data_IF_189378538709
#
_entry.id   IF_189378538709
#
_cell.length_a   1.000
_cell.length_b   1.000
_cell.length_c   1.000
_cell.angle_alpha   90.00
_cell.angle_beta   90.00
_cell.angle_gamma   90.00
#
_symmetry.space_group_name_H-M   'P 1'
#
loop_
_entity.id
_entity.type
_entity.pdbx_description
1 polymer ?
#
# COMPACT_ATOMS: atom_id res chain seq x y z
N UNK A 1 -44.70 17.22 -54.84
CA UNK A 1 -45.08 15.94 -53.70
C UNK A 1 -43.48 15.66 -54.19
N UNK A 2 -42.86 15.71 -52.98
CA UNK A 2 -41.71 14.88 -52.34
C UNK A 2 -41.91 15.15 -50.51
N UNK A 3 -41.93 13.96 -50.14
CA UNK A 3 -41.72 13.80 -48.21
C UNK A 3 -40.47 13.34 -48.30
N UNK A 4 -39.59 14.24 -48.00
CA UNK A 4 -38.10 13.24 -47.05
C UNK A 4 -38.25 13.22 -45.45
N UNK A 5 -38.39 12.17 -44.76
CA UNK A 5 -38.19 11.78 -43.37
C UNK A 5 -36.64 12.08 -43.21
N UNK A 6 -36.40 12.86 -42.34
CA UNK A 6 -34.96 12.61 -41.89
C UNK A 6 -34.60 12.63 -40.61
N UNK A 7 -34.55 11.44 -39.86
CA UNK A 7 -34.19 10.87 -38.45
C UNK A 7 -33.21 11.25 -37.72
N UNK A 8 -33.03 12.77 -37.05
CA UNK A 8 -31.95 12.66 -36.17
C UNK A 8 -31.83 12.18 -35.35
N UNK A 9 -30.86 11.27 -35.22
CA UNK A 9 -30.63 10.65 -34.06
C UNK A 9 -29.39 11.70 -33.39
N UNK A 10 -30.49 11.68 -31.54
CA UNK A 10 -29.50 12.34 -30.57
C UNK A 10 -28.36 11.35 -30.24
N UNK A 11 -27.37 12.40 -30.36
CA UNK A 11 -26.09 11.67 -29.64
C UNK A 11 -25.88 11.42 -28.58
N UNK A 12 -26.54 10.74 -27.56
CA UNK A 12 -26.21 10.50 -26.49
C UNK A 12 -24.50 10.67 -26.10
N UNK A 13 -23.61 11.79 -25.26
CA UNK A 13 -22.47 11.75 -24.69
C UNK A 13 -22.44 10.14 -24.02
N UNK A 14 -22.30 9.67 -23.94
CA UNK A 14 -21.77 9.04 -22.69
C UNK A 14 -20.87 9.71 -22.17
N UNK A 15 -21.82 10.25 -20.73
CA UNK A 15 -20.58 10.04 -19.70
C UNK A 15 -20.15 8.79 -18.77
N UNK A 16 -18.88 8.79 -19.21
CA UNK A 16 -18.20 7.43 -18.85
C UNK A 16 -18.25 7.82 -17.16
N UNK A 17 -18.47 6.74 -16.79
CA UNK A 17 -18.85 6.61 -15.22
C UNK A 17 -17.12 6.11 -14.65
N UNK A 18 -17.00 6.99 -13.13
CA UNK A 18 -15.39 6.46 -12.75
C UNK A 18 -15.91 5.32 -12.20
N UNK A 19 -15.35 4.46 -12.60
CA UNK A 19 -15.79 3.24 -12.00
C UNK A 19 -14.48 1.85 -11.97
N UNK A 20 -13.15 2.26 -12.06
CA UNK A 20 -12.02 1.12 -11.88
C UNK A 20 -10.64 1.53 -11.48
N UNK A 21 -10.51 3.10 -10.57
CA UNK A 21 -8.78 3.07 -10.14
C UNK A 21 -8.80 1.97 -9.69
N UNK A 22 -7.58 1.33 -9.76
CA UNK A 22 -7.00 0.35 -8.61
C UNK A 22 -6.78 0.99 -7.09
N UNK A 23 -6.92 0.25 -6.67
CA UNK A 23 -6.97 0.62 -4.83
C UNK A 23 -5.20 1.21 -4.98
N UNK A 24 -4.81 2.26 -4.19
CA UNK A 24 -3.66 3.31 -3.81
C UNK A 24 -3.49 2.88 -2.33
N UNK A 25 -4.23 2.60 -1.61
CA UNK A 25 -4.43 3.12 -0.33
C UNK A 25 -4.55 1.87 0.47
N UNK A 26 -4.74 2.14 2.05
CA UNK A 26 -5.51 1.31 2.99
C UNK A 26 -5.59 2.14 3.85
N UNK A 27 -7.26 1.10 4.00
CA UNK A 27 -8.39 2.14 5.22
C UNK A 27 -7.87 1.38 6.14
N UNK A 28 -7.26 1.56 7.20
CA UNK A 28 -7.39 0.55 8.80
C UNK A 28 -8.63 1.08 9.45
N UNK A 29 -8.86 0.44 10.64
CA UNK A 29 -9.86 0.71 11.74
C UNK A 29 -9.42 0.76 12.77
N UNK A 30 -8.75 1.47 14.02
CA UNK A 30 -7.97 1.20 14.60
C UNK A 30 -7.91 2.00 16.04
N UNK A 31 -8.23 1.34 17.06
CA UNK A 31 -8.48 2.39 18.68
C UNK A 31 -6.87 3.04 19.00
N UNK A 32 -6.04 3.11 17.99
CA UNK A 32 -5.03 3.76 18.87
C UNK A 32 -5.27 5.15 18.38
N UNK A 33 -4.89 6.05 19.20
CA UNK A 33 -5.15 7.44 18.95
C UNK A 33 -3.78 8.11 17.87
N UNK A 34 -4.01 9.07 17.39
CA UNK A 34 -3.04 9.71 15.84
C UNK A 34 -1.58 9.64 16.99
N UNK A 35 -1.63 10.00 18.35
CA UNK A 35 -0.33 10.34 19.02
C UNK A 35 0.96 9.14 18.61
N UNK A 36 -0.20 7.88 19.34
CA UNK A 36 0.84 6.79 19.41
C UNK A 36 1.00 6.32 18.29
N UNK A 37 -0.10 6.48 17.34
CA UNK A 37 0.76 6.14 15.83
C UNK A 37 1.81 6.71 15.64
N UNK A 38 2.06 7.86 15.44
CA UNK A 38 2.91 8.99 14.72
C UNK A 38 4.13 9.00 15.45
N UNK A 39 4.06 8.55 17.04
CA UNK A 39 5.40 8.60 18.13
C UNK A 39 6.12 6.87 18.02
N UNK A 40 5.11 5.94 17.33
CA UNK A 40 5.35 4.50 16.84
C UNK A 40 5.99 4.31 15.32
N UNK A 41 5.46 5.48 14.30
CA UNK A 41 6.03 5.43 12.74
C UNK A 41 5.80 4.23 12.06
N UNK A 42 3.95 3.31 13.10
CA UNK A 42 3.76 2.35 12.20
C UNK A 42 2.35 2.16 12.43
N UNK A 43 1.51 1.73 11.37
CA UNK A 43 0.39 0.67 11.94
C UNK A 43 0.87 -0.31 13.06
N UNK A 44 -0.38 -0.31 14.10
CA UNK A 44 -0.17 -1.67 14.37
C UNK A 44 0.02 -3.13 13.66
N UNK A 45 -0.21 -4.65 14.29
CA UNK A 45 -0.08 -5.67 13.42
C UNK A 45 -1.19 -6.11 12.71
N UNK A 46 -1.06 -6.06 11.53
CA UNK A 46 -2.53 -6.82 10.98
C UNK A 46 -1.99 -7.38 9.63
N UNK A 47 -3.11 -8.47 9.70
CA UNK A 47 -3.26 -9.54 8.95
C UNK A 47 -3.77 -9.20 6.94
N UNK A 48 -2.45 -8.31 6.32
CA UNK A 48 -2.57 -8.10 4.90
C UNK A 48 -2.52 -9.07 4.43
N UNK A 49 -3.30 -8.82 3.19
CA UNK A 49 -3.05 -9.35 1.22
C UNK A 49 -1.93 -8.46 1.15
N UNK A 50 -0.15 -9.10 0.95
CA UNK A 50 0.59 -8.15 0.44
C UNK A 50 0.67 -8.21 -0.71
N UNK A 51 0.01 -8.59 -1.82
CA UNK A 51 0.26 -8.64 -3.56
C UNK A 51 -0.38 -7.41 -3.62
N UNK A 52 -1.79 -6.70 -2.57
CA UNK A 52 -2.36 -5.69 -2.31
C UNK A 52 -1.32 -4.24 -1.50
N UNK A 53 -1.40 -4.95 -0.73
CA UNK A 53 -0.43 -3.71 0.59
C UNK A 53 1.07 -2.98 -0.01
N UNK A 54 1.81 -4.00 -1.63
CA UNK A 54 2.65 -3.66 -1.40
C UNK A 54 2.53 -2.77 -2.93
N UNK A 55 1.64 -2.40 -3.77
CA UNK A 55 0.94 -1.24 -4.16
C UNK A 55 0.17 -0.39 -3.69
N UNK A 56 0.11 0.04 -2.27
CA UNK A 56 -0.49 1.24 -1.75
C UNK A 56 0.61 1.93 -1.63
N UNK A 57 0.15 3.10 -1.60
CA UNK A 57 1.20 4.49 -1.68
C UNK A 57 0.87 5.03 -0.07
N UNK A 58 -0.74 5.01 -0.09
CA UNK A 58 -1.15 5.75 1.53
C UNK A 58 -2.28 4.63 2.44
N UNK A 59 -1.38 4.79 3.70
CA UNK A 59 -2.60 4.90 4.45
C UNK A 59 -3.21 5.63 5.38
N UNK A 60 -4.41 4.80 5.51
CA UNK A 60 -5.25 5.82 6.34
C UNK A 60 -6.16 5.70 7.80
N UNK A 61 -6.19 6.07 8.48
CA UNK A 61 -6.75 5.44 9.87
C UNK A 61 -7.87 6.18 9.94
N UNK A 62 -9.08 5.27 10.50
CA UNK A 62 -10.08 5.63 10.83
C UNK A 62 -10.52 5.25 12.21
N UNK A 63 -10.91 6.04 13.14
CA UNK A 63 -11.58 6.48 14.49
C UNK A 63 -11.92 4.77 14.97
N UNK A 64 -11.90 3.69 15.73
CA UNK A 64 -12.75 2.98 16.36
C UNK A 64 -12.91 3.62 18.00
N UNK A 65 -13.84 4.12 17.75
CA UNK A 65 -14.61 4.58 19.18
C UNK A 65 -14.95 3.33 19.75
N UNK A 66 -14.68 3.17 21.00
CA UNK A 66 -15.89 1.88 21.83
C UNK A 66 -16.82 2.71 22.35
N UNK A 67 -17.19 3.66 22.35
CA UNK A 67 -18.63 4.55 22.53
C UNK A 67 -18.90 4.88 21.37
N UNK A 68 -18.94 4.62 20.83
CA UNK A 68 -19.80 5.51 19.41
C UNK A 68 -19.90 6.69 19.30
N UNK A 69 -18.83 7.23 20.11
CA UNK A 69 -19.32 8.71 20.37
C UNK A 69 -18.82 9.41 18.85
N UNK A 70 -18.84 10.93 19.24
CA UNK A 70 -18.53 11.80 18.04
C UNK A 70 -16.72 11.45 17.22
N UNK A 71 -16.94 11.15 15.95
CA UNK A 71 -15.53 10.88 15.21
C UNK A 71 -15.76 9.23 15.17
N UNK A 72 -16.71 8.35 15.78
CA UNK A 72 -16.17 7.28 15.36
C UNK A 72 -16.61 6.28 13.64
N UNK A 73 -15.36 6.21 13.19
CA UNK A 73 -15.16 5.60 12.15
C UNK A 73 -15.24 6.79 11.05
N UNK A 74 -14.85 7.95 11.46
CA UNK A 74 -14.59 9.30 10.69
C UNK A 74 -12.49 8.60 10.85
N UNK A 75 -12.23 8.97 9.39
CA UNK A 75 -10.76 9.02 9.33
C UNK A 75 -10.01 10.60 9.80
N UNK A 76 -8.65 10.17 10.46
CA UNK A 76 -8.60 11.22 11.33
C UNK A 76 -7.22 11.47 10.94
N UNK A 77 -6.59 10.51 10.24
CA UNK A 77 -5.12 10.28 9.43
C UNK A 77 -4.93 9.80 8.40
N UNK A 78 -4.14 10.83 7.41
CA UNK A 78 -3.25 9.87 5.82
C UNK A 78 -1.92 9.90 6.25
N UNK A 79 -1.11 8.65 5.89
CA UNK A 79 0.07 8.69 5.93
C UNK A 79 0.84 8.47 4.81
N UNK A 80 2.04 8.33 4.17
CA UNK A 80 2.34 7.88 3.20
C UNK A 80 3.62 7.03 3.98
N UNK A 81 3.28 5.65 3.03
CA UNK A 81 4.04 4.24 3.33
C UNK A 81 4.91 4.38 2.84
N UNK A 82 6.15 3.83 3.95
CA UNK A 82 7.47 3.93 3.60
C UNK A 82 7.92 2.53 3.41
N UNK A 83 7.05 1.37 4.31
CA UNK A 83 7.41 -0.08 4.31
C UNK A 83 6.48 -1.10 4.77
N UNK A 84 6.36 -2.14 4.66
CA UNK A 84 5.52 -3.22 5.31
C UNK A 84 6.83 -4.31 5.77
N UNK A 85 6.20 -4.68 6.95
CA UNK A 85 7.43 -4.99 7.62
C UNK A 85 6.80 -6.10 8.58
N UNK A 86 6.96 -7.34 8.63
CA UNK A 86 6.83 -9.13 8.98
C UNK A 86 6.57 -8.33 10.72
N UNK A 87 5.82 -8.66 11.42
CA UNK A 87 5.96 -8.85 13.13
C UNK A 87 5.89 -10.31 12.85
N UNK A 88 6.92 -10.83 13.51
CA UNK A 88 7.50 -11.98 14.57
C UNK A 88 6.32 -12.00 15.58
N UNK A 89 5.08 -13.00 15.91
CA UNK A 89 5.09 -13.61 17.31
C UNK A 89 6.09 -13.83 18.57
N UNK A 90 6.31 -12.82 19.37
CA UNK A 90 7.36 -13.29 20.35
C UNK A 90 7.09 -14.64 21.23
N UNK A 91 5.67 -15.10 21.11
CA UNK A 91 5.23 -15.93 21.78
C UNK A 91 5.03 -17.42 21.08
N UNK A 92 5.06 -17.22 19.70
CA UNK A 92 4.97 -18.35 18.52
C UNK A 92 5.83 -18.54 17.85
N UNK A 93 6.93 -17.76 17.56
CA UNK A 93 7.88 -17.47 16.31
C UNK A 93 7.25 -17.30 15.30
N UNK A 94 5.84 -17.31 15.10
CA UNK A 94 4.86 -17.70 13.58
C UNK A 94 5.34 -15.76 12.89
N UNK A 95 5.65 -15.73 11.64
CA UNK A 95 5.03 -14.57 11.23
C UNK A 95 3.48 -14.45 10.29
N UNK A 96 2.60 -13.89 10.47
CA UNK A 96 0.91 -13.86 10.14
C UNK A 96 0.52 -12.11 10.36
N UNK A 97 1.39 -11.33 10.80
CA UNK A 97 1.14 -10.16 10.92
C UNK A 97 2.00 -9.18 10.36
N UNK A 98 1.71 -8.43 9.81
CA UNK A 98 2.63 -6.97 9.06
C UNK A 98 2.14 -5.30 9.81
N UNK A 99 3.04 -5.20 10.08
CA UNK A 99 2.97 -3.59 10.34
C UNK A 99 3.94 -2.60 9.05
N UNK A 100 2.71 -1.75 8.92
CA UNK A 100 2.76 -0.22 7.68
C UNK A 100 3.75 0.47 8.47
N UNK A 101 5.09 0.61 7.94
CA UNK A 101 5.49 1.67 8.20
C UNK A 101 5.57 2.92 7.55
N UNK A 102 5.44 4.13 7.86
CA UNK A 102 5.52 5.50 7.47
C UNK A 102 6.31 6.66 7.99
N UNK A 103 6.56 7.65 7.27
CA UNK A 103 7.58 8.88 7.55
C UNK A 103 6.91 10.29 7.30
N UNK A 104 5.99 10.55 6.71
CA UNK A 104 4.96 11.46 6.32
C UNK A 104 3.84 11.28 6.92
N UNK A 105 2.95 12.24 7.34
CA UNK A 105 1.69 12.29 7.95
C UNK A 105 1.21 13.44 7.69
N UNK A 106 -0.28 13.47 7.72
CA UNK A 106 -1.34 14.53 7.37
C UNK A 106 -2.79 14.27 7.79
N UNK A 107 -2.86 15.31 9.15
CA UNK A 107 -3.83 15.24 9.69
C UNK A 107 -5.34 15.50 8.59
N UNK A 108 -6.24 14.42 8.88
CA UNK A 108 -7.58 14.99 7.96
C UNK A 108 -8.54 14.63 8.90
N UNK A 109 -10.26 15.12 8.52
CA UNK A 109 -11.51 14.63 9.35
C UNK A 109 -12.35 14.16 8.16
N UNK A 110 -12.34 13.32 7.83
CA UNK A 110 -13.64 12.74 7.09
C UNK A 110 -14.34 11.91 7.83
N UNK A 111 -16.03 12.53 8.04
CA UNK A 111 -16.94 11.46 8.83
C UNK A 111 -17.38 10.46 7.94
N UNK A 112 -17.62 9.18 8.85
CA UNK A 112 -18.09 8.21 8.18
C UNK A 112 -17.03 7.35 6.99
N UNK A 113 -15.68 7.83 7.32
CA UNK A 113 -14.91 7.07 5.86
C UNK A 113 -15.12 5.39 6.06
N UNK A 114 -14.93 4.72 7.32
CA UNK A 114 -14.81 3.84 7.39
C UNK A 114 -16.30 2.86 7.84
N UNK A 115 -16.86 2.01 6.40
CA UNK A 115 -18.14 1.34 6.66
C UNK A 115 -17.85 0.03 7.21
N UNK A 116 -19.16 -0.75 8.01
CA UNK A 116 -19.24 -1.56 8.46
C UNK A 116 -18.80 -2.77 8.18
N UNK A 117 -17.45 -3.24 8.45
CA UNK A 117 -17.08 -4.65 8.12
C UNK A 117 -16.72 -5.70 9.00
N UNK A 118 -16.75 -6.54 9.01
CA UNK A 118 -16.17 -7.78 9.46
C UNK A 118 -14.39 -7.74 9.71
N UNK A 119 -14.18 -7.23 8.76
CA UNK A 119 -12.20 -7.14 8.61
C UNK A 119 -12.05 -5.57 8.78
N UNK A 120 -11.18 -5.24 9.82
CA UNK A 120 -10.81 -4.01 9.82
C UNK A 120 -9.69 -3.41 8.86
N UNK A 121 -9.67 -3.71 7.41
CA UNK A 121 -9.18 -3.22 7.08
C UNK A 121 -10.09 -3.12 5.83
N UNK A 122 -9.30 -2.08 4.58
CA UNK A 122 -9.93 -1.85 3.02
C UNK A 122 -9.02 -1.64 2.17
N UNK A 123 -9.32 -1.66 1.58
CA UNK A 123 -8.50 -1.28 0.16
C UNK A 123 -9.55 -0.45 -0.87
N UNK A 124 -8.77 1.01 -1.00
CA UNK A 124 -9.20 1.69 -2.06
C UNK A 124 -8.52 2.79 -2.34
N UNK A 125 -9.25 3.47 -3.35
CA UNK A 125 -8.54 4.81 -3.69
C UNK A 125 -8.72 5.61 -2.86
N UNK A 126 -7.25 6.38 -2.50
CA UNK A 126 -7.30 7.78 -1.38
C UNK A 126 -7.91 8.66 -2.09
N UNK A 127 -8.09 9.24 -3.35
CA UNK A 127 -8.43 10.12 -3.75
C UNK A 127 -10.14 10.23 -3.97
N UNK A 128 -10.77 8.72 -4.22
CA UNK A 128 -12.15 8.38 -3.95
C UNK A 128 -12.51 9.06 -2.36
N UNK A 129 -11.68 8.43 -1.21
CA UNK A 129 -12.10 8.72 -0.06
C UNK A 129 -12.37 10.36 0.63
N UNK A 130 -11.24 10.94 -0.24
CA UNK A 130 -10.78 12.26 0.10
C UNK A 130 -11.49 13.42 -0.65
N UNK A 131 -11.96 12.65 -1.61
CA UNK A 131 -13.05 14.03 -2.85
C UNK A 131 -11.17 14.89 -3.28
N UNK A 132 -10.26 15.09 -2.55
CA UNK A 132 -9.19 15.57 -3.75
C UNK A 132 -8.10 14.77 -3.62
N UNK A 133 -6.99 15.49 -4.46
CA UNK A 133 -5.73 14.51 -4.50
C UNK A 133 -5.13 14.42 -3.23
N UNK A 134 -4.98 13.29 -2.88
CA UNK A 134 -3.72 13.00 -1.50
C UNK A 134 -2.83 13.85 -1.02
N UNK A 135 -2.06 14.03 -2.49
CA UNK A 135 -0.74 15.07 -2.46
C UNK A 135 -1.29 16.60 -2.10
N UNK A 136 -2.68 17.15 -2.03
CA UNK A 136 -2.43 18.48 -1.58
C UNK A 136 -2.82 18.44 -0.13
N UNK A 137 -2.37 17.18 1.09
CA UNK A 137 -2.88 16.94 2.23
C UNK A 137 -1.29 17.57 2.63
N UNK A 138 -1.48 18.37 3.47
CA UNK A 138 -0.16 18.72 4.89
C UNK A 138 0.79 17.72 4.91
N UNK A 139 1.29 16.94 4.49
CA UNK A 139 2.03 16.09 5.19
C UNK A 139 2.89 16.48 5.78
N UNK A 140 3.51 16.28 7.35
CA UNK A 140 4.34 16.34 8.16
C UNK A 140 5.67 15.70 8.48
N UNK A 141 6.58 15.22 7.99
CA UNK A 141 7.56 14.38 8.11
C UNK A 141 7.36 14.26 9.92
N UNK A 142 7.06 12.68 10.08
CA UNK A 142 7.04 11.77 11.27
C UNK A 142 8.33 11.14 11.51
N UNK A 143 8.93 12.00 13.40
CA UNK A 143 10.15 11.94 14.03
C UNK A 143 10.24 10.11 13.87
N UNK A 144 11.68 10.27 13.58
CA UNK A 144 12.86 9.03 13.35
C UNK A 144 12.85 8.30 13.87
N UNK A 145 12.32 7.89 15.11
CA UNK A 145 12.60 6.55 16.28
C UNK A 145 13.10 5.36 15.59
N UNK A 146 14.19 4.90 16.41
CA UNK A 146 14.54 3.58 16.37
C UNK A 146 13.34 2.52 16.49
N UNK A 147 12.82 2.00 15.61
CA UNK A 147 12.09 0.97 15.45
C UNK A 147 12.57 -0.15 16.71
N UNK A 148 11.71 -0.74 17.38
CA UNK A 148 12.34 -1.66 18.30
C UNK A 148 12.22 -3.39 17.26
N UNK A 149 13.45 -3.86 17.49
CA UNK A 149 13.52 -4.57 16.20
C UNK A 149 12.81 -5.63 16.61
N UNK A 150 11.75 -6.08 17.46
CA UNK A 150 11.15 -7.30 17.67
C UNK A 150 10.20 -7.23 16.11
N UNK A 151 10.03 -6.19 15.53
CA UNK A 151 9.72 -6.34 13.92
C UNK A 151 10.73 -7.69 13.18
N UNK A 152 10.59 -8.65 12.58
CA UNK A 152 11.37 -9.03 11.99
C UNK A 152 11.49 -8.74 10.63
N UNK A 153 12.45 -8.30 9.95
CA UNK A 153 12.81 -6.97 8.63
C UNK A 153 12.28 -7.93 7.80
N UNK A 154 11.51 -6.96 6.56
CA UNK A 154 11.04 -7.22 6.09
C UNK A 154 10.78 -8.91 4.92
N UNK A 155 9.57 -9.29 4.73
CA UNK A 155 9.53 -10.13 3.57
C UNK A 155 9.89 -9.34 2.64
N UNK A 156 11.15 -9.21 2.48
CA UNK A 156 11.71 -8.90 1.36
C UNK A 156 11.31 -9.29 0.08
N UNK A 157 10.63 -8.35 -1.03
CA UNK A 157 10.97 -9.03 -2.68
C UNK A 157 12.81 -7.99 -1.91
N UNK A 158 13.69 -9.38 -2.01
CA UNK A 158 15.30 -9.19 -1.91
C UNK A 158 15.42 -7.62 -2.77
N UNK A 159 16.58 -6.75 -2.42
CA UNK A 159 17.38 -6.25 -3.10
C UNK A 159 18.23 -7.16 -2.78
N UNK A 160 18.43 -8.56 -3.69
CA UNK A 160 19.75 -9.19 -3.44
C UNK A 160 21.11 -8.31 -2.69
N UNK A 161 21.50 -8.38 -1.62
CA UNK A 161 22.19 -8.01 -1.07
C UNK A 161 22.66 -8.69 0.62
N UNK A 162 22.37 -9.90 0.25
CA UNK A 162 23.94 -10.64 0.44
C UNK A 162 23.58 -10.37 -1.19
N UNK A 163 24.57 -10.35 -2.26
CA UNK A 163 24.95 -11.32 -3.65
C UNK A 163 25.97 -11.64 -2.86
N UNK A 164 25.37 -13.25 -2.44
CA UNK A 164 26.17 -13.83 -3.11
C UNK A 164 27.54 -13.57 -3.92
N UNK A 165 28.97 -13.52 -3.62
CA UNK A 165 29.93 -13.22 -5.03
C UNK A 165 29.34 -14.61 -5.97
N UNK A 166 28.04 -14.43 -6.73
CA UNK A 166 28.01 -15.42 -7.71
C UNK A 166 29.71 -15.42 -8.55
N UNK A 167 29.59 -16.58 -8.72
CA UNK A 167 31.24 -16.94 -9.36
C UNK A 167 30.91 -16.84 -10.67
N UNK A 168 31.51 -16.77 -12.19
CA UNK A 168 31.18 -16.55 -13.63
C UNK A 168 30.37 -17.66 -13.74
N UNK A 169 29.85 -18.84 -13.63
CA UNK A 169 29.70 -19.93 -13.81
C UNK A 169 28.41 -19.85 -12.90
N UNK A 170 28.25 -19.44 -12.18
CA UNK A 170 26.32 -19.35 -11.37
C UNK A 170 25.92 -18.53 -12.42
N UNK A 171 26.57 -17.71 -12.77
CA UNK A 171 25.74 -16.35 -13.46
C UNK A 171 25.73 -17.06 -15.07
N UNK A 172 26.72 -17.53 -15.47
CA UNK A 172 26.39 -18.24 -16.98
C UNK A 172 25.14 -19.12 -16.77
N UNK A 173 25.11 -19.82 -15.68
CA UNK A 173 23.58 -20.95 -15.39
C UNK A 173 22.61 -20.16 -15.47
N UNK A 174 21.95 -19.13 -14.61
CA UNK A 174 20.89 -18.59 -14.34
C UNK A 174 21.03 -18.05 -16.02
N UNK A 175 21.77 -16.73 -16.65
CA UNK A 175 21.39 -16.23 -17.97
C UNK A 175 21.13 -17.96 -18.68
N UNK A 176 21.76 -18.50 -18.60
CA UNK A 176 21.27 -19.78 -20.15
C UNK A 176 20.05 -20.04 -19.84
N UNK A 177 19.45 -20.69 -18.17
CA UNK A 177 18.13 -20.65 -18.12
C UNK A 177 17.01 -19.84 -18.69
N UNK A 178 17.69 -18.59 -18.52
CA UNK A 178 16.78 -17.55 -18.78
C UNK A 178 16.80 -17.09 -20.72
N UNK A 179 17.70 -18.04 -21.62
CA UNK A 179 17.80 -17.72 -22.57
C UNK A 179 17.41 -18.91 -23.52
N UNK A 180 17.19 -19.76 -22.85
CA UNK A 180 17.23 -21.01 -22.81
C UNK A 180 18.42 -21.98 -23.95
N UNK A 181 20.00 -21.37 -23.60
CA UNK A 181 20.85 -21.90 -24.14
C UNK A 181 21.61 -22.97 -23.46
N UNK A 182 22.83 -22.89 -23.71
CA UNK A 182 23.73 -23.96 -22.86
C UNK A 182 24.76 -22.67 -22.15
N UNK A 183 24.95 -23.10 -20.80
CA UNK A 183 26.02 -22.40 -20.04
C UNK A 183 27.49 -21.82 -20.50
N UNK A 184 27.47 -22.69 -22.02
CA UNK A 184 29.07 -22.35 -22.67
C UNK A 184 28.63 -22.04 -24.00
N UNK A 185 27.62 -21.73 -24.36
CA UNK A 185 27.08 -20.70 -25.03
C UNK A 185 27.41 -19.00 -24.70
N UNK A 186 27.37 -18.88 -23.29
CA UNK A 186 27.54 -17.34 -22.94
C UNK A 186 28.63 -16.65 -22.30
N UNK A 187 29.05 -15.43 -22.68
CA UNK A 187 30.04 -15.05 -22.92
C UNK A 187 29.43 -13.32 -21.54
N UNK A 188 30.61 -13.68 -20.76
CA UNK A 188 30.01 -11.82 -19.77
C UNK A 188 31.56 -11.37 -20.08
N UNK A 189 31.32 -10.20 -20.64
CA UNK A 189 32.53 -8.90 -20.41
C UNK A 189 31.96 -8.06 -19.46
N UNK A 190 33.21 -7.59 -18.84
CA UNK A 190 33.14 -6.85 -17.61
C UNK A 190 33.81 -5.71 -18.04
N UNK A 191 33.50 -4.17 -18.34
CA UNK A 191 34.07 -3.12 -18.13
C UNK A 191 34.20 -2.58 -17.44
N UNK A 192 35.37 -2.07 -16.70
CA UNK A 192 35.35 -0.94 -15.70
C UNK A 192 36.42 0.71 -15.89
#
# INVERSE_FOLDING_TARGET
MVTVHDSKKQSQTTVSQPSDEPPDSLLIFTEDPARDLLDANNSAAWRLNLSRASKAKYIILARKDKNKGEGHRAAFLIAKIKDIVARRDETTGETGKWAILFDQAAAIDIPNAFKPSQQPIRYLSARKLLGFDPEECDFKPVPKKKIDWSYSRRVENEPRSGARKLTVAEAKEGLAAQFGCSPSAIEISIKV
#
